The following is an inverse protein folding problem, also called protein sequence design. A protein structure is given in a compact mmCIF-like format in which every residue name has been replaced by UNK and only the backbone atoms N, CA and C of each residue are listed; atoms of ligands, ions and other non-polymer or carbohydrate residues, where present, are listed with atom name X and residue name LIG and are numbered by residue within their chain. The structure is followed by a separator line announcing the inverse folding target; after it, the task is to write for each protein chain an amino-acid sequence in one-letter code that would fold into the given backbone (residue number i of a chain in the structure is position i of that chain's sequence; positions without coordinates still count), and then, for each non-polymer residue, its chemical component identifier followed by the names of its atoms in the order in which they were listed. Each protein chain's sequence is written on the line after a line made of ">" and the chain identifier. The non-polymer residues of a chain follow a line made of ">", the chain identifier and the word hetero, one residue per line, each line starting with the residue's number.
data_IF_377814187074
#
_entry.id   IF_377814187074
#
_cell.length_a   1.000
_cell.length_b   1.000
_cell.length_c   1.000
_cell.angle_alpha   90.00
_cell.angle_beta   90.00
_cell.angle_gamma   90.00
#
_symmetry.space_group_name_H-M   'P 1'
#
loop_
_entity.id
_entity.type
_entity.pdbx_description
1 polymer ?
#
# COMPACT_ATOMS: atom_id res chain seq x y z
N UNK A 1 -11.17 25.30 -13.77
CA UNK A 1 -10.97 24.39 -13.85
C UNK A 1 -9.93 23.60 -14.41
N UNK A 2 -9.26 22.80 -13.28
CA UNK A 2 -7.95 22.31 -13.71
C UNK A 2 -8.22 20.20 -13.96
N UNK A 3 -8.26 20.68 -15.32
CA UNK A 3 -7.95 19.07 -16.02
C UNK A 3 -6.86 18.14 -15.65
N UNK A 4 -7.08 17.31 -15.37
CA UNK A 4 -5.56 16.03 -15.10
C UNK A 4 -5.31 15.82 -16.37
N UNK A 5 -3.81 15.73 -16.10
CA UNK A 5 -3.56 15.05 -17.60
C UNK A 5 -3.73 14.15 -17.93
N UNK A 6 -3.50 13.56 -19.53
CA UNK A 6 -3.50 12.18 -19.55
C UNK A 6 -2.67 11.03 -18.76
N UNK A 7 -2.15 11.59 -18.47
CA UNK A 7 -0.88 10.56 -17.66
C UNK A 7 -0.90 10.41 -16.33
N UNK A 8 -1.79 11.65 -15.43
CA UNK A 8 -2.22 11.76 -14.58
C UNK A 8 -3.67 10.05 -14.44
N UNK A 9 -4.65 10.56 -15.16
CA UNK A 9 -5.78 9.83 -15.61
C UNK A 9 -5.02 8.49 -15.83
N UNK A 10 -4.00 8.08 -16.49
CA UNK A 10 -3.39 6.99 -16.95
C UNK A 10 -3.02 6.03 -15.54
N UNK A 11 -2.19 6.81 -14.67
CA UNK A 11 -1.65 6.72 -13.72
C UNK A 11 -2.97 5.80 -12.30
N UNK A 12 -3.96 7.05 -12.07
CA UNK A 12 -5.10 6.48 -11.78
C UNK A 12 -5.96 5.72 -11.91
N UNK A 13 -5.73 5.37 -13.03
CA UNK A 13 -6.60 4.01 -13.90
C UNK A 13 -5.86 2.36 -12.67
N UNK A 14 -4.37 3.30 -13.32
CA UNK A 14 -3.70 1.49 -12.74
C UNK A 14 -3.57 1.79 -11.12
N UNK A 15 -3.36 3.12 -10.54
CA UNK A 15 -3.34 2.43 -9.01
C UNK A 15 -4.60 2.23 -8.40
N UNK A 16 -6.32 2.26 -9.48
CA UNK A 16 -7.40 2.10 -8.97
C UNK A 16 -7.20 0.33 -8.89
N UNK A 17 -6.92 -0.06 -10.37
CA UNK A 17 -6.82 -1.32 -10.72
C UNK A 17 -5.97 -2.21 -9.82
N UNK A 18 -4.92 -1.74 -9.78
CA UNK A 18 -4.15 -2.43 -8.38
C UNK A 18 -4.32 -2.81 -7.27
N UNK A 19 -5.02 -1.77 -6.32
CA UNK A 19 -6.23 -1.57 -5.31
C UNK A 19 -7.01 -2.75 -5.22
N UNK A 20 -8.20 -2.63 -6.30
CA UNK A 20 -9.00 -3.39 -6.67
C UNK A 20 -8.98 -4.95 -6.67
N UNK A 21 -7.67 -5.33 -7.74
CA UNK A 21 -6.93 -6.55 -7.67
C UNK A 21 -6.59 -7.04 -7.11
N UNK A 22 -5.34 -6.23 -6.48
CA UNK A 22 -4.54 -6.79 -5.50
C UNK A 22 -4.64 -6.46 -4.34
N UNK A 23 -5.41 -6.50 -3.73
CA UNK A 23 -5.02 -5.99 -2.03
C UNK A 23 -7.08 -6.38 -1.89
N UNK A 24 -7.38 -7.15 -0.55
CA UNK A 24 -8.29 -7.52 -0.49
C UNK A 24 -8.71 -7.33 1.29
N UNK A 25 -9.73 -6.58 1.51
CA UNK A 25 -9.89 -5.70 2.83
C UNK A 25 -10.88 -6.22 3.43
N UNK A 26 -10.96 -6.37 4.71
CA UNK A 26 -11.75 -7.43 5.94
C UNK A 26 -11.91 -6.02 6.77
N UNK A 27 -13.12 -5.49 6.53
CA UNK A 27 -13.60 -5.01 7.23
C UNK A 27 -13.75 -4.91 8.89
N UNK A 28 -14.24 -6.01 9.10
CA UNK A 28 -14.50 -6.68 10.49
C UNK A 28 -13.31 -6.87 11.36
N UNK A 29 -11.70 -7.11 10.63
CA UNK A 29 -10.57 -7.08 11.72
C UNK A 29 -10.01 -5.69 11.12
N UNK A 30 -10.13 -4.52 10.32
CA UNK A 30 -10.09 -3.99 9.82
C UNK A 30 -8.33 -4.03 9.54
N UNK A 31 -8.24 -4.91 8.49
CA UNK A 31 -7.12 -5.50 7.90
C UNK A 31 -7.11 -5.49 7.02
N UNK A 32 -5.90 -5.23 5.45
CA UNK A 32 -6.07 -5.59 3.95
C UNK A 32 -4.79 -6.30 3.88
N UNK A 33 -5.15 -7.58 2.90
CA UNK A 33 -3.83 -8.57 2.44
C UNK A 33 -3.51 -8.20 1.09
N UNK A 34 -2.26 -7.61 0.84
CA UNK A 34 -1.92 -7.81 -0.41
C UNK A 34 -1.05 -8.92 -1.18
N UNK A 35 -1.30 -9.22 -2.27
CA UNK A 35 -0.94 -10.50 -2.79
C UNK A 35 0.70 -9.50 -3.73
N UNK A 36 1.18 -10.83 -4.04
CA UNK A 36 2.25 -10.89 -5.13
C UNK A 36 2.32 -9.73 -5.44
N UNK A 37 1.01 -9.69 -6.93
CA UNK A 37 0.99 -9.18 -7.99
C UNK A 37 0.61 -7.58 -7.53
N UNK A 38 0.41 -6.98 -6.43
CA UNK A 38 0.04 -6.13 -5.93
C UNK A 38 1.73 -5.38 -6.49
N UNK A 39 2.98 -5.85 -6.37
CA UNK A 39 4.12 -5.04 -6.17
C UNK A 39 4.94 -5.50 -7.75
N UNK A 40 4.30 -5.99 -8.25
CA UNK A 40 4.61 -6.13 -9.76
C UNK A 40 4.62 -5.04 -10.93
N UNK A 41 3.85 -3.81 -10.42
CA UNK A 41 3.07 -2.68 -10.96
C UNK A 41 4.43 -1.86 -10.84
N UNK A 42 4.68 -0.71 -11.66
CA UNK A 42 5.73 0.13 -11.94
C UNK A 42 5.67 1.21 -10.57
N UNK A 43 6.92 1.35 -10.09
CA UNK A 43 6.95 2.30 -8.67
C UNK A 43 5.96 2.97 -8.58
N UNK A 44 5.85 4.13 -8.88
CA UNK A 44 4.32 4.71 -8.99
C UNK A 44 3.32 4.66 -8.73
N UNK A 45 2.71 3.84 -9.38
CA UNK A 45 1.36 2.71 -8.95
C UNK A 45 1.60 2.07 -7.90
N UNK A 46 3.06 1.56 -7.43
CA UNK A 46 3.07 0.77 -6.04
C UNK A 46 2.90 1.86 -4.89
N UNK A 47 3.63 2.72 -5.10
CA UNK A 47 3.93 4.04 -3.88
C UNK A 47 2.44 4.51 -3.42
N UNK A 48 1.46 4.89 -4.85
CA UNK A 48 0.15 5.69 -4.96
C UNK A 48 -0.65 4.84 -4.34
N UNK A 49 -0.63 3.22 -4.68
CA UNK A 49 -1.57 2.34 -4.37
C UNK A 49 -1.48 1.93 -2.94
N UNK A 50 -0.07 1.90 -2.04
CA UNK A 50 0.57 1.49 -0.69
C UNK A 50 -0.21 2.99 -0.21
N UNK A 51 -0.05 3.49 -0.47
CA UNK A 51 -0.05 4.81 0.23
C UNK A 51 -1.95 4.99 0.75
N UNK A 52 -2.71 4.83 -0.71
CA UNK A 52 -3.88 4.54 -0.53
C UNK A 52 -4.52 3.49 0.37
N UNK A 53 -4.34 2.14 0.69
CA UNK A 53 -4.22 1.67 1.16
C UNK A 53 -4.09 1.87 2.77
N UNK A 54 -3.02 2.31 2.97
CA UNK A 54 -2.52 2.42 4.17
C UNK A 54 -3.28 3.92 4.24
N UNK A 55 -3.76 4.55 4.30
CA UNK A 55 -5.21 5.54 4.31
C UNK A 55 -6.01 5.57 4.86
N UNK A 56 -6.61 4.12 4.02
CA UNK A 56 -7.79 3.49 4.41
C UNK A 56 -7.84 3.19 5.62
N UNK A 57 -6.80 1.88 6.35
CA UNK A 57 -6.66 1.42 7.20
C UNK A 57 -6.62 2.23 8.83
N UNK A 58 -5.27 3.25 8.67
CA UNK A 58 -5.31 3.96 9.39
C UNK A 58 -6.39 5.24 9.95
N UNK A 59 -7.05 5.45 8.89
CA UNK A 59 -7.76 6.22 8.86
C UNK A 59 -7.63 7.60 9.22
N UNK A 60 -6.57 7.76 9.20
CA UNK A 60 -5.37 9.44 9.24
C UNK A 60 -5.55 9.86 8.03
N UNK A 61 -5.76 11.75 8.31
CA UNK A 61 -5.76 12.35 7.15
C UNK A 61 -4.26 12.52 6.74
N UNK A 62 -3.17 12.71 7.83
CA UNK A 62 -2.15 12.88 7.28
C UNK A 62 -1.38 11.76 6.33
N UNK A 63 -0.53 11.76 5.30
CA UNK A 63 0.13 10.47 4.54
C UNK A 63 1.08 10.54 5.00
N UNK A 64 1.71 9.17 4.94
CA UNK A 64 2.87 9.02 5.22
C UNK A 64 3.94 9.98 4.21
N UNK A 65 5.31 9.95 4.39
CA UNK A 65 6.17 10.69 3.47
C UNK A 65 6.86 9.65 2.52
N UNK A 66 6.66 10.35 1.38
CA UNK A 66 7.43 9.42 0.34
C UNK A 66 8.08 8.63 0.67
N UNK A 67 9.79 9.47 1.16
CA UNK A 67 10.77 8.72 1.73
C UNK A 67 10.51 7.81 2.18
N UNK A 68 9.76 7.65 3.38
CA UNK A 68 9.88 6.73 4.47
C UNK A 68 8.96 5.69 3.68
N UNK A 69 7.86 6.11 2.93
CA UNK A 69 7.03 4.69 2.08
C UNK A 69 7.95 4.13 1.36
N UNK A 70 9.31 4.62 0.35
CA UNK A 70 9.71 4.32 -0.73
C UNK A 70 10.71 3.12 0.25
N UNK A 71 11.57 3.65 1.49
CA UNK A 71 12.34 2.63 2.23
C UNK A 71 11.83 1.38 2.58
N UNK A 72 10.37 1.64 3.09
CA UNK A 72 9.79 0.40 3.95
C UNK A 72 9.47 -0.38 2.35
N UNK A 73 8.75 0.45 1.34
CA UNK A 73 8.87 -0.77 0.09
C UNK A 73 9.80 -1.57 -0.86
N UNK A 74 10.71 -0.86 -0.42
CA UNK A 74 12.38 -1.97 -0.75
C UNK A 74 12.33 -2.68 0.10
N UNK A 75 12.33 -2.28 1.60
CA UNK A 75 12.55 -3.77 2.20
C UNK A 75 11.42 -4.85 2.02
N UNK A 76 9.82 -4.53 1.76
CA UNK A 76 9.12 -5.43 1.32
C UNK A 76 9.24 -6.13 0.13
N UNK A 77 9.73 -5.50 -0.82
CA UNK A 77 10.19 -6.25 -2.18
C UNK A 77 11.06 -6.48 -2.46
N UNK A 78 12.51 -6.32 -1.87
CA UNK A 78 13.28 -7.16 -1.72
C UNK A 78 14.14 -8.11 -0.62
N UNK A 79 13.42 -8.30 -0.03
CA UNK A 79 13.78 -8.81 1.03
C UNK A 79 13.17 -10.09 1.04
N UNK A 80 13.95 -11.19 1.72
CA UNK A 80 13.81 -12.70 1.35
C UNK A 80 13.26 -13.19 2.84
N UNK A 81 13.37 -12.27 3.57
CA UNK A 81 13.07 -12.70 4.74
C UNK A 81 11.59 -12.37 5.11
N UNK A 82 11.17 -13.03 6.14
CA UNK A 82 9.69 -11.74 6.84
C UNK A 82 9.74 -10.56 7.50
N UNK A 83 9.12 -9.86 6.99
CA UNK A 83 9.39 -8.54 7.85
C UNK A 83 7.90 -8.01 8.48
N UNK A 84 8.74 -7.40 9.56
CA UNK A 84 7.63 -6.77 10.31
C UNK A 84 7.78 -5.43 10.95
N UNK A 85 6.86 -4.42 9.92
CA UNK A 85 7.07 -2.68 10.15
C UNK A 85 5.90 -2.16 10.60
N UNK A 86 6.01 -1.03 11.44
CA UNK A 86 5.05 0.37 11.52
C UNK A 86 5.30 1.36 10.76
N UNK A 87 3.77 2.35 10.52
CA UNK A 87 3.78 3.20 9.31
C UNK A 87 2.70 3.63 9.81
N UNK A 88 2.45 4.95 10.15
CA UNK A 88 1.52 5.74 10.09
C UNK A 88 0.02 5.10 11.32
N UNK A 89 0.87 4.17 12.42
CA UNK A 89 -0.11 3.08 12.85
C UNK A 89 -0.80 2.34 12.67
N UNK A 90 -0.25 1.38 11.58
CA UNK A 90 -0.19 0.60 10.82
C UNK A 90 0.72 -0.81 11.23
N UNK A 91 0.36 -1.46 11.27
CA UNK A 91 1.34 -2.89 11.47
C UNK A 91 1.16 -3.56 9.71
N UNK A 92 2.75 -3.61 9.35
CA UNK A 92 2.37 -4.16 8.03
C UNK A 92 3.98 -5.62 8.07
N UNK A 93 2.86 -6.29 7.83
CA UNK A 93 3.79 -7.79 8.16
C UNK A 93 4.13 -8.37 6.63
N UNK A 94 5.21 -8.66 5.90
CA UNK A 94 5.38 -9.58 4.86
C UNK A 94 5.53 -11.47 5.41
N UNK A 95 4.42 -11.83 5.16
CA UNK A 95 4.57 -13.75 4.97
C UNK A 95 4.98 -13.79 3.85
N UNK A 96 5.83 -14.95 3.62
CA UNK A 96 6.10 -15.25 2.09
C UNK A 96 5.41 -14.25 0.98
N UNK A 97 4.61 -14.23 0.58
CA UNK A 97 4.39 -13.87 -1.12
C UNK A 97 3.37 -12.47 -0.51
N UNK A 98 2.84 -12.44 0.37
CA UNK A 98 1.71 -11.64 0.53
C UNK A 98 2.18 -10.71 1.93
N UNK A 99 1.49 -9.55 1.98
CA UNK A 99 1.48 -8.22 2.92
C UNK A 99 0.59 -8.10 3.69
N UNK A 100 0.66 -8.18 4.78
CA UNK A 100 -1.26 -7.86 5.87
C UNK A 100 -0.63 -6.36 5.99
N UNK A 101 -1.33 -5.68 6.19
CA UNK A 101 -1.52 -3.67 7.00
C UNK A 101 -3.00 -4.29 7.65
N UNK A 102 -2.36 -3.93 9.43
CA UNK A 102 -3.87 -4.35 9.99
C UNK A 102 -3.30 -2.85 10.95
N UNK A 103 -4.49 -2.50 11.52
CA UNK A 103 -4.54 -1.49 12.30
C UNK A 103 -3.50 -1.45 14.12
N UNK A 104 -2.69 -0.94 14.11
CA UNK A 104 -2.00 -1.37 15.47
C UNK A 104 -3.14 -1.04 16.66
N UNK A 105 -2.75 -1.89 17.58
CA UNK A 105 -4.10 -2.18 18.56
C UNK A 105 -3.57 -1.52 20.64
N UNK A 106 -3.98 -0.64 20.74
CA UNK A 106 -3.66 -0.17 21.85
C UNK A 106 -4.19 -1.01 23.33
#
# INVERSE_FOLDING_TARGET
>A
LKNLSNSDKVIEFFVEKNVVENSKFFKKDKKVILNHSFFKNPEEIILRSFTRVIQNISNKKNYPRGKKVLGLLDSLRFSNKNVKLTLSGCIIEKISNSVIIYHEKR
#
